data_IF_739345979472
#
_entry.id   IF_739345979472
#
_cell.length_a   1.000
_cell.length_b   1.000
_cell.length_c   1.000
_cell.angle_alpha   90.00
_cell.angle_beta   90.00
_cell.angle_gamma   90.00
#
_symmetry.space_group_name_H-M   'P 1'
#
loop_
_entity.id
_entity.type
_entity.pdbx_description
1 polymer ?
#
# COMPACT_ATOMS: atom_id res chain seq x y z
N UNK A 1 -4.79 -11.50 11.07
CA UNK A 1 -4.03 -10.30 10.47
C UNK A 1 -4.20 -8.86 11.06
N UNK A 2 -3.33 -8.04 11.79
CA UNK A 2 -3.90 -6.76 12.07
C UNK A 2 -4.16 -5.92 11.09
N UNK A 3 -4.93 -4.59 11.39
CA UNK A 3 -4.86 -3.18 10.46
C UNK A 3 -2.99 -2.89 10.34
N UNK A 4 -2.64 -2.92 10.89
CA UNK A 4 -1.12 -2.92 10.83
C UNK A 4 -0.25 -3.40 9.84
N UNK A 5 -0.11 -5.11 10.16
CA UNK A 5 0.16 -5.83 9.13
C UNK A 5 -0.36 -6.25 7.20
N UNK A 6 -2.20 -5.42 7.76
CA UNK A 6 -2.44 -5.10 6.14
C UNK A 6 -1.60 -3.90 5.32
N UNK A 7 -1.29 -2.73 6.28
CA UNK A 7 -0.94 -1.27 6.00
C UNK A 7 0.45 -1.84 5.31
N UNK A 8 1.33 -2.46 6.04
CA UNK A 8 2.28 -2.59 6.27
C UNK A 8 2.74 -3.35 4.94
N UNK A 9 1.87 -4.73 4.46
CA UNK A 9 2.03 -5.05 3.59
C UNK A 9 1.60 -4.99 2.29
N UNK A 10 0.65 -3.61 2.02
CA UNK A 10 0.42 -2.98 0.91
C UNK A 10 1.16 -1.59 0.71
N UNK A 11 2.29 -1.67 1.71
CA UNK A 11 3.27 -0.33 1.56
C UNK A 11 3.95 -0.76 0.62
N UNK A 12 4.39 -2.60 1.06
CA UNK A 12 5.72 -2.91 0.16
C UNK A 12 4.78 -3.80 -0.68
N UNK A 13 3.33 -4.17 -1.09
CA UNK A 13 2.69 -3.85 -2.60
C UNK A 13 2.66 -2.52 -3.76
N UNK A 14 2.62 -1.74 -2.93
CA UNK A 14 2.98 -0.58 -3.60
C UNK A 14 4.06 -0.11 -4.21
N UNK A 15 5.32 -0.27 -3.03
CA UNK A 15 6.68 -0.58 -3.58
C UNK A 15 7.04 -0.98 -4.91
N UNK A 16 6.49 -2.67 -4.86
CA UNK A 16 7.15 -3.51 -6.22
C UNK A 16 5.64 -3.34 -7.61
N UNK A 17 4.70 -2.42 -7.30
CA UNK A 17 3.67 -2.63 -8.26
C UNK A 17 3.62 -1.19 -8.80
N UNK A 18 4.39 -0.70 -9.39
CA UNK A 18 3.94 0.90 -9.89
C UNK A 18 3.04 0.62 -10.54
N UNK A 19 2.05 1.27 -10.58
CA UNK A 19 1.36 2.12 -11.97
C UNK A 19 -0.18 0.77 -11.59
N UNK A 20 0.00 -0.08 -10.80
CA UNK A 20 -0.82 -0.98 -10.52
C UNK A 20 -2.38 -0.40 -9.32
N UNK A 21 -3.54 -0.78 -9.66
CA UNK A 21 -4.99 -0.75 -8.47
C UNK A 21 -4.63 -1.17 -7.09
N UNK A 22 -4.90 -0.56 -6.25
CA UNK A 22 -4.45 -0.86 -4.90
C UNK A 22 -5.84 -2.20 -4.71
N UNK A 23 -6.49 -2.17 -5.98
CA UNK A 23 -7.46 -3.60 -5.47
C UNK A 23 -6.55 -4.89 -6.05
N UNK A 24 -5.99 -4.45 -6.99
CA UNK A 24 -5.24 -5.81 -7.65
C UNK A 24 -3.99 -6.27 -6.78
N UNK A 25 -3.13 -4.96 -5.94
CA UNK A 25 -2.21 -5.07 -5.42
C UNK A 25 -2.47 -6.26 -3.75
N UNK A 26 -3.06 -5.80 -3.51
CA UNK A 26 -4.10 -6.54 -2.19
C UNK A 26 -4.45 -7.96 -2.64
N UNK A 27 -5.07 -8.24 -3.41
CA UNK A 27 -4.99 -9.47 -3.89
C UNK A 27 -3.96 -10.57 -4.35
N UNK A 28 -3.15 -9.94 -5.39
CA UNK A 28 -1.54 -10.25 -5.28
C UNK A 28 -1.10 -10.83 -3.80
N UNK A 29 -1.29 -9.76 -3.05
CA UNK A 29 -0.70 -10.24 -1.52
C UNK A 29 -1.28 -10.58 -0.55
N UNK A 30 -2.12 -11.23 -0.85
CA UNK A 30 -3.50 -12.12 -0.18
C UNK A 30 -4.25 -10.75 0.88
N UNK A 31 -4.24 -9.75 1.10
CA UNK A 31 -4.84 -8.89 2.09
C UNK A 31 -5.84 -8.85 1.99
N UNK A 32 -6.99 -9.45 3.01
CA UNK A 32 -8.57 -9.56 2.60
C UNK A 32 -8.74 -7.86 3.27
N UNK A 33 -8.98 -7.09 2.40
CA UNK A 33 -9.89 -5.87 2.50
C UNK A 33 -10.90 -5.44 1.95
N UNK A 34 -12.22 -4.82 2.23
CA UNK A 34 -13.25 -4.42 2.03
C UNK A 34 -12.32 -2.79 1.16
N UNK A 35 -13.39 -2.40 -0.14
CA UNK A 35 -13.55 -1.00 -0.39
C UNK A 35 -12.82 0.02 0.82
N UNK A 36 -13.97 0.44 1.32
CA UNK A 36 -13.58 1.40 2.31
C UNK A 36 -12.67 0.74 3.26
N UNK A 37 -12.36 -0.14 3.84
CA UNK A 37 -10.71 -0.74 4.56
C UNK A 37 -9.63 -0.29 3.79
N UNK A 38 -9.51 -0.47 2.63
CA UNK A 38 -8.51 -0.15 1.30
C UNK A 38 -8.27 1.44 1.31
N UNK A 39 -9.55 1.92 1.39
CA UNK A 39 -9.55 3.96 1.66
C UNK A 39 -9.10 4.16 2.72
N UNK A 40 -9.19 3.51 3.76
CA UNK A 40 -8.98 3.55 5.77
C UNK A 40 -6.80 3.93 5.63
N UNK A 41 -6.95 2.45 5.00
CA UNK A 41 -5.56 2.20 4.94
C UNK A 41 -4.31 3.32 3.68
N UNK A 42 -4.88 3.06 2.89
CA UNK A 42 -4.53 4.47 1.70
C UNK A 42 -4.46 5.58 2.45
N UNK A 43 -5.51 6.38 3.02
CA UNK A 43 -5.47 7.33 3.88
C UNK A 43 -4.28 7.51 5.18
N UNK A 44 -4.24 6.09 5.81
CA UNK A 44 -3.08 6.26 6.91
C UNK A 44 -1.72 6.19 6.24
N UNK A 45 -1.58 5.79 5.07
CA UNK A 45 -0.18 5.79 4.28
C UNK A 45 0.06 6.82 3.86
N UNK A 46 -0.95 7.77 3.60
CA UNK A 46 -0.46 9.13 3.05
C UNK A 46 -0.34 10.41 4.39
N UNK A 47 -1.19 10.17 5.43
CA UNK A 47 -1.21 10.81 6.59
C UNK A 47 0.69 10.13 6.92
N UNK A 48 0.61 9.28 6.58
CA UNK A 48 2.45 8.84 7.64
C UNK A 48 3.18 9.71 6.53
N UNK A 49 3.17 9.94 5.39
CA UNK A 49 4.11 10.82 4.32
C UNK A 49 4.69 9.79 3.16
N UNK A 50 4.38 8.45 3.60
CA UNK A 50 4.76 7.13 2.57
C UNK A 50 4.03 6.98 1.16
N UNK A 51 2.85 7.53 0.60
CA UNK A 51 1.95 7.95 -0.72
C UNK A 51 1.78 9.22 -0.81
N UNK A 52 1.69 9.70 -2.50
CA UNK A 52 1.26 10.64 -2.23
C UNK A 52 0.10 10.36 -3.84
N UNK A 53 -0.42 11.46 -4.48
CA UNK A 53 -1.14 11.93 -5.57
C UNK A 53 -2.39 10.25 -5.68
N UNK A 54 -3.06 10.45 -4.41
CA UNK A 54 -4.00 9.38 -4.67
C UNK A 54 -5.31 9.75 -5.82
N UNK A 55 -5.55 9.00 -6.73
CA UNK A 55 -6.36 8.40 -7.38
C UNK A 55 -7.53 8.01 -6.94
N UNK A 56 -8.72 8.20 -7.05
CA UNK A 56 -10.35 7.23 -6.84
C UNK A 56 -10.94 7.72 -8.09
N UNK A 57 -11.10 6.48 -8.72
CA UNK A 57 -12.04 6.35 -9.89
C UNK A 57 -12.30 4.96 -10.42
N UNK A 58 -13.83 4.95 -11.25
CA UNK A 58 -14.30 3.36 -11.11
C UNK A 58 -13.66 2.36 -11.72
N UNK A 59 -12.14 2.67 -12.26
CA UNK A 59 -11.29 1.80 -12.32
C UNK A 59 -10.20 1.13 -11.22
N UNK A 60 -10.39 1.49 -10.21
CA UNK A 60 -9.76 1.30 -8.92
C UNK A 60 -8.75 2.91 -8.44
N UNK A 61 -8.17 2.46 -7.32
CA UNK A 61 -7.09 3.37 -6.21
C UNK A 61 -6.26 3.22 -6.88
N UNK A 62 -5.76 4.30 -6.60
CA UNK A 62 -3.85 4.47 -7.73
C UNK A 62 -3.59 5.69 -6.54
N UNK A 63 -2.17 5.29 -6.13
CA UNK A 63 -1.06 5.97 -5.54
C UNK A 63 -0.11 5.83 -5.97
N UNK A 64 0.66 7.21 -5.70
CA UNK A 64 2.22 7.26 -5.79
C UNK A 64 3.15 7.03 -4.56
N UNK A 65 4.24 6.04 -4.64
CA UNK A 65 5.08 6.13 -3.34
C UNK A 65 5.59 7.41 -3.26
N UNK A 66 6.01 7.76 -2.25
CA UNK A 66 7.09 8.63 -1.66
C UNK A 66 8.46 8.33 -1.55
N UNK A 67 9.26 8.84 -1.07
CA UNK A 67 10.98 8.50 -1.35
C UNK A 67 10.70 7.52 0.13
N UNK A 68 10.39 8.25 1.14
CA UNK A 68 10.34 8.14 2.44
C UNK A 68 9.67 6.90 2.54
N UNK A 69 8.52 6.78 1.74
CA UNK A 69 7.66 5.52 1.56
C UNK A 69 8.54 4.12 1.03
N UNK A 70 9.12 4.80 0.49
CA UNK A 70 10.26 3.70 -0.25
C UNK A 70 11.46 3.19 0.54
N UNK A 71 11.81 3.82 0.91
CA UNK A 71 13.04 3.83 2.16
C UNK A 71 12.14 2.54 3.41
N UNK A 72 11.04 3.03 3.60
CA UNK A 72 10.23 2.54 4.58
C UNK A 72 10.15 1.04 4.10
N UNK A 73 9.57 0.93 3.24
CA UNK A 73 9.20 -0.33 2.01
C UNK A 73 10.22 -1.25 1.58
N UNK A 74 11.42 -0.67 2.20
CA UNK A 74 12.56 -1.25 1.82
C UNK A 74 13.25 -1.92 2.91
N UNK A 75 13.14 -1.30 3.90
CA UNK A 75 13.86 -1.68 5.26
C UNK A 75 12.62 -2.94 5.71
N UNK A 76 11.03 -3.32 4.83
CA UNK A 76 10.18 -3.80 5.24
C UNK A 76 10.31 -5.69 4.26
N UNK A 77 10.95 -5.09 3.35
CA UNK A 77 11.73 -6.49 3.18
C UNK A 77 12.94 -6.76 2.97
N UNK A 78 13.75 -6.03 3.19
CA UNK A 78 15.10 -6.70 4.10
C UNK A 78 14.67 -7.12 5.25
N UNK A 79 13.76 -6.90 6.17
CA UNK A 79 13.62 -7.66 7.40
C UNK A 79 12.31 -9.09 6.82
N UNK A 80 12.31 -8.78 6.16
CA UNK A 80 11.30 -10.12 5.40
C UNK A 80 11.97 -11.35 5.12
N UNK A 81 13.51 -11.01 4.76
CA UNK A 81 14.29 -12.11 4.18
C UNK A 81 15.75 -12.63 5.03
N UNK A 82 15.76 -11.90 6.41
CA UNK A 82 16.37 -12.26 7.34
C UNK A 82 15.67 -13.27 7.93
#
# INVERSE_FOLDING_TARGET
MSTESKITKLLAGICLNYGTSLQTIVRQFGIKASTPELEQMIDELHDRGYVHSIEKSPKGIFAQITSEGNEKAKDLLEYAVA
#
